data_IF_177358638816
#
_entry.id   IF_177358638816
#
_cell.length_a   1.000
_cell.length_b   1.000
_cell.length_c   1.000
_cell.angle_alpha   90.00
_cell.angle_beta   90.00
_cell.angle_gamma   90.00
#
_symmetry.space_group_name_H-M   'P 1'
#
loop_
_entity.id
_entity.type
_entity.pdbx_description
1 polymer ?
#
# COMPACT_ATOMS: atom_id res chain seq x y z
N UNK A 1 10.26 11.72 -26.62
CA UNK A 1 10.58 10.69 -26.40
C UNK A 1 8.96 10.62 -25.24
N UNK A 2 7.84 9.71 -25.38
CA UNK A 2 7.67 9.41 -24.16
C UNK A 2 7.92 8.74 -22.39
N UNK A 3 7.70 9.01 -21.48
CA UNK A 3 7.80 8.25 -20.46
C UNK A 3 7.59 6.98 -20.04
N UNK A 4 8.21 5.82 -20.11
CA UNK A 4 7.93 5.20 -19.35
C UNK A 4 7.02 4.65 -18.08
N UNK A 5 6.37 4.02 -18.59
CA UNK A 5 5.68 3.71 -16.96
C UNK A 5 6.07 2.25 -16.59
N UNK A 6 6.62 2.12 -14.97
CA UNK A 6 6.79 1.32 -14.44
C UNK A 6 6.22 1.05 -13.09
N UNK A 7 5.45 -0.28 -13.50
CA UNK A 7 4.48 -0.32 -11.84
C UNK A 7 5.09 -1.57 -11.35
N UNK A 8 5.75 -1.04 -9.98
CA UNK A 8 5.83 -2.01 -8.81
C UNK A 8 5.09 -2.79 -8.19
N UNK A 9 4.50 -3.76 -8.59
CA UNK A 9 3.47 -4.94 -8.29
C UNK A 9 3.80 -6.13 -7.44
N UNK A 10 5.26 -6.37 -6.47
CA UNK A 10 5.75 -7.26 -5.92
C UNK A 10 4.90 -7.10 -4.04
N UNK A 11 4.80 -6.42 -3.75
CA UNK A 11 4.50 -6.29 -2.10
C UNK A 11 3.20 -7.21 -1.91
N UNK A 12 3.96 -7.71 -0.40
CA UNK A 12 2.63 -8.81 0.05
C UNK A 12 1.64 -8.07 0.88
N UNK A 13 1.67 -6.63 1.38
CA UNK A 13 0.80 -5.89 1.59
C UNK A 13 0.43 -6.73 3.46
N UNK A 14 1.42 -7.07 3.97
CA UNK A 14 1.32 -7.70 5.28
C UNK A 14 0.51 -7.18 6.16
N UNK A 15 0.91 -5.74 6.29
CA UNK A 15 0.50 -4.85 7.39
C UNK A 15 -1.42 -4.45 7.31
N UNK A 16 -2.04 -5.06 6.55
CA UNK A 16 -3.20 -5.08 6.37
C UNK A 16 -3.89 -6.76 6.55
N UNK A 17 -3.08 -7.81 7.46
CA UNK A 17 -3.60 -8.68 7.73
C UNK A 17 -4.68 -8.62 8.42
N UNK A 18 -5.63 -9.40 8.58
CA UNK A 18 -5.52 -10.65 7.47
C UNK A 18 -6.51 -10.67 6.35
N UNK A 19 -6.57 -9.98 5.20
CA UNK A 19 -6.93 -9.56 3.65
C UNK A 19 -5.63 -9.93 3.16
N UNK A 20 -4.05 -9.71 3.55
CA UNK A 20 -3.27 -10.20 3.13
C UNK A 20 -3.10 -11.96 2.86
N UNK A 21 -3.75 -12.49 4.18
CA UNK A 21 -3.83 -14.15 4.24
C UNK A 21 -3.83 -14.97 3.19
N UNK A 22 -4.71 -14.97 2.78
CA UNK A 22 -4.94 -16.19 1.05
C UNK A 22 -4.50 -15.37 0.10
N UNK A 23 -3.09 -14.75 -0.24
CA UNK A 23 -2.44 -14.54 -1.43
C UNK A 23 -3.15 -13.04 -2.14
N UNK A 24 -4.16 -12.57 -1.61
CA UNK A 24 -4.66 -10.74 -2.00
C UNK A 24 -3.52 -9.87 -1.21
N UNK A 25 -2.66 -9.85 -2.07
CA UNK A 25 -1.58 -8.63 -1.88
C UNK A 25 -2.72 -7.12 -2.03
N UNK A 26 -2.31 -6.32 -1.31
CA UNK A 26 -2.93 -4.75 -0.70
C UNK A 26 -3.29 -4.30 -2.23
N UNK A 27 -2.60 -4.43 -3.29
CA UNK A 27 -3.26 -3.87 -4.74
C UNK A 27 -4.26 -4.48 -5.03
N UNK A 28 -4.22 -5.52 -5.18
CA UNK A 28 -5.52 -6.83 -5.57
C UNK A 28 -6.64 -6.86 -4.77
N UNK A 29 -6.76 -5.82 -3.55
CA UNK A 29 -8.30 -6.06 -3.02
C UNK A 29 -9.13 -4.82 -3.87
N UNK A 30 -10.77 -5.21 -3.29
CA UNK A 30 -11.72 -5.49 -4.22
C UNK A 30 -12.42 -3.96 -3.86
N UNK A 31 -12.07 -2.80 -4.26
CA UNK A 31 -12.91 -1.92 -3.13
C UNK A 31 -14.55 -1.61 -4.39
N UNK A 32 -15.40 -2.83 -4.84
CA UNK A 32 -16.27 -3.07 -5.13
C UNK A 32 -16.24 -2.40 -6.72
N UNK A 33 -15.37 -1.77 -7.30
CA UNK A 33 -15.29 -1.67 -8.73
C UNK A 33 -13.64 -1.86 -9.16
N UNK A 34 -13.25 -1.50 -8.52
CA UNK A 34 -11.63 -1.12 -8.61
C UNK A 34 -10.81 -1.66 -7.50
N UNK A 35 -9.71 -1.71 -8.28
CA UNK A 35 -8.49 -2.08 -7.30
C UNK A 35 -7.42 -1.29 -6.83
N UNK A 36 -6.51 -1.08 -6.07
CA UNK A 36 -5.02 -0.03 -5.80
C UNK A 36 -4.83 -0.48 -7.48
N UNK A 37 -4.36 -1.96 -7.91
CA UNK A 37 -3.75 -1.76 -9.05
C UNK A 37 -4.71 -1.38 -10.51
N UNK A 38 -5.78 -1.43 -10.33
CA UNK A 38 -6.63 -0.81 -11.61
C UNK A 38 -6.71 0.54 -11.56
N UNK A 39 -6.57 1.70 -10.21
CA UNK A 39 -6.45 2.94 -10.29
C UNK A 39 -4.65 3.36 -11.40
N UNK A 40 -3.56 2.52 -10.63
CA UNK A 40 -2.18 2.62 -11.33
C UNK A 40 -2.19 2.11 -12.72
N UNK A 41 -3.39 1.01 -13.13
CA UNK A 41 -3.00 1.19 -14.41
C UNK A 41 -3.97 1.93 -14.97
N UNK A 42 -5.08 2.88 -14.80
CA UNK A 42 -5.86 4.32 -15.21
C UNK A 42 -5.08 5.12 -15.26
N UNK A 43 -3.52 5.38 -14.37
CA UNK A 43 -2.81 6.96 -14.77
C UNK A 43 -1.99 6.06 -15.47
N UNK A 44 -1.86 5.34 -16.39
CA UNK A 44 -0.76 4.98 -17.45
C UNK A 44 -1.13 5.17 -18.46
N UNK A 45 -2.79 5.61 -18.67
CA UNK A 45 -2.90 5.84 -20.05
C UNK A 45 -3.51 7.22 -20.58
N UNK A 46 -2.61 8.05 -19.56
CA UNK A 46 -2.25 9.12 -20.43
C UNK A 46 -1.12 9.39 -21.48
N UNK A 47 -1.36 10.43 -22.30
CA UNK A 47 -0.86 10.74 -23.44
C UNK A 47 0.68 11.02 -23.17
N UNK A 48 1.01 11.08 -22.24
CA UNK A 48 2.27 11.41 -21.90
C UNK A 48 3.17 10.38 -21.72
N UNK A 49 2.79 9.04 -21.50
CA UNK A 49 2.97 7.70 -21.00
C UNK A 49 3.26 7.03 -22.44
N UNK A 50 4.15 5.96 -22.35
CA UNK A 50 4.71 4.96 -23.26
C UNK A 50 3.40 3.36 -22.22
N UNK A 51 3.94 2.09 -23.38
CA UNK A 51 3.20 1.02 -22.59
C UNK A 51 4.30 0.73 -21.56
N UNK A 52 3.11 0.40 -20.74
CA UNK A 52 3.73 0.30 -19.47
C UNK A 52 4.06 -1.27 -18.95
N UNK A 53 5.20 -1.09 -17.98
CA UNK A 53 5.86 -2.54 -17.52
C UNK A 53 5.20 -2.51 -16.47
N UNK A 54 5.15 -4.04 -16.22
CA UNK A 54 5.10 -4.32 -14.63
C UNK A 54 5.39 -5.40 -13.81
N UNK A 55 6.65 -4.90 -12.93
CA UNK A 55 7.21 -6.29 -12.18
C UNK A 55 6.85 -6.07 -11.14
N UNK A 56 6.38 -7.96 -11.02
CA UNK A 56 5.69 -8.86 -10.60
C UNK A 56 6.18 -9.90 -9.84
N UNK A 57 6.17 -10.51 -8.88
CA UNK A 57 6.31 -12.07 -8.51
C UNK A 57 5.12 -13.15 -9.41
N UNK A 58 5.89 -14.54 -9.69
CA UNK A 58 5.20 -15.20 -10.20
C UNK A 58 3.99 -15.85 -9.67
N UNK A 59 3.78 -15.40 -8.34
CA UNK A 59 2.46 -15.62 -7.58
C UNK A 59 1.42 -14.88 -8.28
N UNK A 60 1.42 -13.81 -8.44
CA UNK A 60 0.99 -12.77 -8.88
C UNK A 60 0.56 -12.45 -10.37
N UNK A 61 1.09 -13.10 -11.19
CA UNK A 61 1.14 -12.78 -12.41
C UNK A 61 -0.24 -13.36 -13.31
N UNK A 62 -0.96 -14.16 -12.75
CA UNK A 62 -2.52 -14.36 -13.24
C UNK A 62 -3.63 -13.14 -12.77
N UNK A 63 -3.46 -12.96 -11.95
CA UNK A 63 -3.68 -11.81 -11.44
C UNK A 63 -3.61 -10.68 -12.27
N UNK A 64 -2.36 -10.05 -12.24
CA UNK A 64 -2.07 -8.86 -13.22
C UNK A 64 -2.20 -9.11 -14.65
N UNK A 65 -2.27 -10.23 -15.36
CA UNK A 65 -2.90 -10.47 -16.86
C UNK A 65 -4.19 -10.39 -16.89
N UNK A 66 -5.04 -10.45 -15.67
CA UNK A 66 -6.52 -10.44 -15.97
C UNK A 66 -6.98 -8.79 -15.21
N UNK A 67 -5.94 -7.81 -14.36
CA UNK A 67 -6.36 -6.54 -14.12
C UNK A 67 -5.76 -5.63 -15.64
N UNK A 68 -4.71 -6.15 -16.76
CA UNK A 68 -4.53 -5.66 -17.68
C UNK A 68 -5.34 -5.66 -18.91
N UNK A 69 -6.58 -7.33 -18.83
CA UNK A 69 -7.42 -7.57 -19.53
C UNK A 69 -8.60 -6.27 -18.99
N UNK A 70 -8.64 -6.25 -18.11
CA UNK A 70 -10.03 -5.95 -17.38
C UNK A 70 -10.27 -4.06 -17.50
N UNK A 71 -8.55 -4.05 -17.58
CA UNK A 71 -8.49 -2.16 -17.94
C UNK A 71 -8.12 -2.10 -19.50
N UNK A 72 -8.45 -2.90 -20.07
CA UNK A 72 -7.94 -2.88 -21.97
C UNK A 72 -6.81 -2.01 -22.42
N UNK A 73 -5.53 -2.55 -21.78
CA UNK A 73 -4.25 -2.37 -21.85
C UNK A 73 -3.63 -3.76 -23.03
N UNK A 74 -3.69 -3.73 -23.78
CA UNK A 74 -3.08 -4.48 -24.85
C UNK A 74 -1.47 -4.29 -24.99
N UNK A 75 -1.09 -3.43 -24.82
CA UNK A 75 0.75 -2.81 -25.35
C UNK A 75 0.97 -3.03 -23.67
N UNK A 76 2.08 -4.14 -23.26
CA UNK A 76 2.40 -3.99 -22.08
C UNK A 76 4.10 -4.64 -22.01
N UNK A 77 4.76 -4.69 -21.15
CA UNK A 77 5.65 -5.83 -20.65
C UNK A 77 5.59 -6.57 -19.14
N UNK A 78 5.86 -7.52 -18.69
CA UNK A 78 6.12 -8.14 -17.43
C UNK A 78 7.38 -8.41 -17.12
N UNK A 79 7.66 -7.94 -16.33
CA UNK A 79 9.38 -8.46 -15.21
C UNK A 79 8.74 -9.57 -14.61
N UNK A 80 9.09 -10.68 -14.55
CA UNK A 80 8.57 -11.42 -14.02
C UNK A 80 9.54 -11.92 -13.04
N UNK A 81 9.89 -11.39 -11.56
CA UNK A 81 10.78 -11.75 -10.09
C UNK A 81 10.60 -13.54 -9.70
N UNK A 82 11.66 -13.88 -9.82
CA UNK A 82 11.31 -15.88 -9.50
C UNK A 82 11.35 -15.46 -7.82
N UNK A 83 11.24 -14.93 -7.23
CA UNK A 83 11.22 -14.55 -5.78
C UNK A 83 11.51 -13.24 -4.94
N UNK A 84 10.84 -13.16 -3.96
CA UNK A 84 10.82 -11.56 -3.66
C UNK A 84 11.76 -10.81 -2.98
N UNK A 85 12.66 -9.87 -3.50
CA UNK A 85 14.06 -9.16 -3.20
C UNK A 85 13.77 -7.56 -2.74
N UNK A 86 12.69 -7.10 -2.73
CA UNK A 86 12.92 -5.72 -2.52
C UNK A 86 12.46 -5.06 -3.43
N UNK A 87 12.30 -3.61 -3.54
CA UNK A 87 12.22 -2.86 -4.62
C UNK A 87 13.62 -2.40 -5.42
N UNK A 88 14.87 -2.55 -4.32
CA UNK A 88 15.82 -1.87 -5.90
C UNK A 88 16.10 -3.30 -6.74
N UNK A 89 16.01 -4.46 -6.88
CA UNK A 89 16.43 -6.03 -7.55
C UNK A 89 15.54 -5.24 -8.53
N UNK A 90 13.75 -4.74 -8.22
CA UNK A 90 12.53 -4.70 -9.04
C UNK A 90 13.20 -3.55 -9.78
N UNK A 91 13.32 -2.67 -9.69
CA UNK A 91 13.96 -1.19 -10.31
C UNK A 91 14.95 -1.85 -11.70
N UNK A 92 15.91 -2.33 -10.86
CA UNK A 92 17.33 -1.99 -11.83
C UNK A 92 16.89 -3.49 -12.25
N UNK A 93 16.10 -4.63 -12.36
CA UNK A 93 16.11 -5.01 -13.13
C UNK A 93 15.42 -5.14 -14.43
N UNK A 94 13.91 -4.53 -14.10
CA UNK A 94 13.42 -3.83 -14.71
C UNK A 94 14.21 -2.44 -16.08
N UNK A 95 14.73 -1.76 -15.09
CA UNK A 95 15.64 -0.80 -16.60
C UNK A 95 16.68 -2.11 -16.89
N UNK A 96 17.22 -2.84 -16.63
CA UNK A 96 18.36 -3.33 -17.50
C UNK A 96 17.40 -4.32 -19.03
N UNK A 97 16.37 -4.44 -19.27
CA UNK A 97 15.87 -5.15 -20.32
C UNK A 97 16.01 -4.42 -21.73
N UNK A 98 16.20 -5.25 -22.12
CA UNK A 98 16.61 -4.75 -23.67
C UNK A 98 15.73 -3.58 -24.34
N UNK A 99 14.29 -3.48 -24.12
CA UNK A 99 13.28 -2.53 -24.97
C UNK A 99 13.39 -1.18 -24.09
N UNK A 100 14.11 -1.25 -23.46
CA UNK A 100 14.44 -0.02 -22.64
C UNK A 100 15.25 1.37 -23.56
N UNK A 101 15.96 1.89 -24.18
CA UNK A 101 16.61 2.85 -24.54
C UNK A 101 17.21 3.24 -23.39
N UNK A 102 18.58 3.93 -23.60
CA UNK A 102 19.20 4.34 -22.10
C UNK A 102 18.45 5.74 -21.57
N UNK A 103 18.28 6.59 -22.38
CA UNK A 103 17.92 7.98 -22.58
C UNK A 103 16.06 7.69 -22.16
N UNK A 104 15.71 6.77 -21.97
CA UNK A 104 14.17 6.36 -21.69
C UNK A 104 13.85 6.86 -20.01
N UNK A 105 13.08 8.20 -19.94
CA UNK A 105 12.25 8.24 -18.95
C UNK A 105 11.65 7.46 -18.29
N UNK A 106 11.86 7.00 -17.19
CA UNK A 106 11.38 5.96 -16.61
C UNK A 106 10.47 6.87 -15.34
N UNK A 107 9.19 6.71 -15.18
CA UNK A 107 8.18 6.52 -13.77
C UNK A 107 8.03 5.63 -13.07
N UNK A 108 8.44 5.38 -12.06
CA UNK A 108 8.41 4.13 -11.04
C UNK A 108 6.34 4.53 -10.34
N UNK A 109 5.74 3.81 -9.89
CA UNK A 109 4.60 3.56 -9.60
C UNK A 109 4.54 2.15 -8.81
N UNK A 110 4.20 2.56 -7.14
CA UNK A 110 3.94 1.60 -6.49
C UNK A 110 2.36 1.30 -6.92
N UNK A 111 2.10 -0.19 -7.28
CA UNK A 111 0.90 -0.61 -7.32
C UNK A 111 -0.24 -0.48 -6.49
N UNK A 112 0.10 -0.19 -5.30
CA UNK A 112 -0.82 -0.04 -4.23
C UNK A 112 -1.08 1.20 -3.38
N UNK A 113 -0.88 2.48 -4.08
CA UNK A 113 -0.84 4.13 -3.63
C UNK A 113 -1.78 4.60 -4.55
N UNK A 114 -2.85 5.45 -3.62
CA UNK A 114 -3.71 5.95 -4.09
C UNK A 114 -3.35 7.05 -4.78
N UNK A 115 -3.54 8.19 -5.54
CA UNK A 115 -2.98 9.47 -5.86
C UNK A 115 -4.23 9.89 -6.94
N UNK A 116 -4.29 11.36 -6.64
CA UNK A 116 -5.70 12.04 -7.32
C UNK A 116 -5.17 13.07 -7.16
N UNK A 117 -6.29 13.87 -8.67
CA UNK A 117 -5.53 14.71 -9.29
C UNK A 117 -4.17 14.39 -10.40
N UNK A 118 -4.78 13.76 -10.98
CA UNK A 118 -3.60 13.09 -12.28
C UNK A 118 -3.06 14.37 -13.17
N UNK A 119 -4.16 15.29 -13.24
CA UNK A 119 -3.49 16.50 -14.13
C UNK A 119 -2.63 17.27 -14.28
N UNK A 120 -2.67 17.32 -12.06
CA UNK A 120 -1.71 18.44 -11.97
C UNK A 120 -0.04 17.37 -11.47
N UNK A 121 -0.07 16.05 -11.51
CA UNK A 121 0.65 14.83 -11.05
C UNK A 121 1.23 14.60 -12.31
N UNK A 122 0.53 14.94 -13.41
CA UNK A 122 1.78 15.06 -14.84
C UNK A 122 2.14 15.98 -15.25
N UNK A 123 1.23 17.42 -15.21
CA UNK A 123 1.85 18.49 -15.57
C UNK A 123 3.07 18.83 -14.86
N UNK A 124 3.25 18.48 -13.62
CA UNK A 124 4.44 18.57 -12.65
C UNK A 124 5.42 17.35 -13.26
N UNK A 125 5.44 16.16 -13.69
CA UNK A 125 6.73 15.20 -13.98
C UNK A 125 6.55 16.14 -15.74
N UNK A 126 5.67 16.52 -16.53
CA UNK A 126 5.77 16.83 -17.36
C UNK A 126 7.05 18.19 -17.70
N UNK A 127 6.79 18.83 -16.78
CA UNK A 127 7.31 19.84 -16.47
C UNK A 127 9.13 20.46 -16.26
N UNK A 128 9.70 18.43 -15.52
CA UNK A 128 10.68 18.30 -15.09
C UNK A 128 11.25 17.27 -15.97
N UNK A 129 10.51 16.64 -17.11
CA UNK A 129 11.29 16.46 -18.00
C UNK A 129 12.68 16.70 -18.27
N UNK A 130 12.87 17.73 -18.78
CA UNK A 130 14.04 17.76 -19.44
C UNK A 130 14.95 18.22 -18.52
N UNK A 131 14.48 18.53 -17.52
CA UNK A 131 15.47 18.43 -16.09
C UNK A 131 16.62 16.80 -15.74
N UNK A 132 16.03 15.89 -16.52
CA UNK A 132 16.11 14.54 -16.48
C UNK A 132 17.90 14.43 -17.01
N UNK A 133 18.47 13.65 -16.26
CA UNK A 133 20.05 13.45 -16.48
C UNK A 133 20.17 12.10 -15.98
N UNK A 134 21.63 11.23 -16.31
CA UNK A 134 22.13 10.21 -16.12
C UNK A 134 22.80 10.65 -15.50
N UNK A 135 22.45 11.47 -14.22
CA UNK A 135 23.26 11.54 -13.05
C UNK A 135 22.11 11.33 -11.78
N UNK A 136 20.94 12.44 -12.16
CA UNK A 136 20.07 13.06 -11.42
C UNK A 136 18.74 11.77 -11.07
N UNK A 137 18.19 11.81 -10.03
CA UNK A 137 16.76 11.15 -9.57
C UNK A 137 16.00 12.21 -8.99
N UNK A 138 14.31 12.17 -9.59
CA UNK A 138 13.34 12.91 -9.04
C UNK A 138 12.81 12.19 -8.34
N UNK A 139 12.18 12.34 -6.88
CA UNK A 139 11.30 11.86 -6.04
C UNK A 139 10.31 12.67 -5.99
N UNK A 140 8.92 12.31 -5.54
CA UNK A 140 8.13 13.50 -5.19
C UNK A 140 7.82 13.47 -3.54
N UNK A 141 7.84 14.75 -3.17
CA UNK A 141 7.09 15.12 -1.95
C UNK A 141 5.74 15.37 -1.89
N UNK A 142 5.19 14.95 -0.71
CA UNK A 142 3.97 15.20 -0.28
C UNK A 142 4.19 15.76 1.20
N UNK A 143 3.13 16.85 1.24
CA UNK A 143 3.26 17.61 2.50
C UNK A 143 2.74 17.01 4.00
N UNK A 144 3.64 16.91 4.57
CA UNK A 144 2.87 15.69 6.05
C UNK A 144 2.14 16.26 6.52
N UNK A 145 0.73 15.69 7.04
CA UNK A 145 -0.34 16.04 7.83
C UNK A 145 -0.01 15.55 8.99
N UNK A 146 0.84 14.65 9.38
CA UNK A 146 0.79 14.58 11.04
C UNK A 146 2.28 13.50 11.03
N UNK A 147 3.46 13.64 12.11
CA UNK A 147 4.20 12.74 11.99
C UNK A 147 4.03 11.45 11.80
N UNK A 148 4.69 10.68 11.32
CA UNK A 148 4.76 8.94 11.05
C UNK A 148 6.13 8.84 10.90
N UNK A 149 6.53 7.32 11.33
CA UNK A 149 7.17 6.32 11.43
C UNK A 149 7.48 5.77 10.17
N UNK A 150 6.65 5.61 9.71
CA UNK A 150 5.92 4.85 8.60
C UNK A 150 6.61 5.20 6.81
N UNK A 151 7.22 6.23 6.80
CA UNK A 151 7.39 7.16 5.77
C UNK A 151 9.26 7.78 5.77
N UNK A 152 9.55 7.75 4.78
CA UNK A 152 10.85 8.28 4.56
C UNK A 152 10.26 9.71 3.75
N UNK A 153 10.90 11.00 4.75
CA UNK A 153 11.69 11.84 4.57
C UNK A 153 12.45 12.67 4.36
N UNK A 154 12.27 14.00 3.53
CA UNK A 154 13.36 14.60 2.69
C UNK A 154 13.01 16.38 3.56
N UNK A 155 13.95 16.89 3.04
CA UNK A 155 14.19 17.79 3.05
C UNK A 155 15.26 19.11 1.68
N UNK A 156 14.54 19.93 1.26
CA UNK A 156 14.75 20.58 0.23
C UNK A 156 15.61 21.99 0.15
N UNK A 157 16.63 22.43 -0.93
CA UNK A 157 17.20 23.31 -0.74
C UNK A 157 16.88 24.12 -2.24
N UNK A 158 16.36 25.15 -2.73
CA UNK A 158 15.89 25.47 -4.49
C UNK A 158 17.40 25.61 -4.10
N UNK A 159 18.02 25.44 -6.37
CA UNK A 159 18.91 25.83 -6.73
C UNK A 159 18.41 26.24 -7.88
N UNK A 160 19.82 26.91 -8.69
CA UNK A 160 19.61 27.21 -10.05
C UNK A 160 18.88 26.64 -10.80
N UNK A 161 17.68 27.23 -11.96
CA UNK A 161 17.29 26.18 -12.86
C UNK A 161 15.58 26.03 -11.84
N UNK A 162 15.93 26.11 -10.84
CA UNK A 162 14.35 26.34 -10.09
C UNK A 162 13.80 24.78 -9.88
N UNK A 163 14.70 24.13 -9.80
CA UNK A 163 15.01 22.69 -9.12
C UNK A 163 15.11 22.93 -7.36
N UNK A 164 14.50 21.87 -6.99
CA UNK A 164 14.22 21.51 -5.48
C UNK A 164 15.28 20.41 -5.02
N UNK A 165 16.56 20.63 -5.19
CA UNK A 165 16.97 19.73 -4.45
C UNK A 165 17.60 19.17 -2.95
N UNK A 166 17.78 18.02 -3.27
CA UNK A 166 17.29 17.36 -1.33
C UNK A 166 18.86 17.40 -0.95
N UNK A 167 18.73 18.02 0.48
CA UNK A 167 19.79 18.13 1.06
C UNK A 167 20.00 17.01 2.36
N UNK A 168 18.91 16.35 2.83
CA UNK A 168 18.77 15.81 3.74
C UNK A 168 17.51 14.17 3.57
N UNK A 169 17.60 13.34 3.28
CA UNK A 169 16.65 12.27 2.81
C UNK A 169 17.20 11.21 4.44
N UNK A 170 15.34 10.43 4.96
CA UNK A 170 15.50 9.83 6.34
C UNK A 170 14.82 8.83 6.12
N UNK A 171 15.12 7.42 5.85
CA UNK A 171 13.72 6.76 5.49
C UNK A 171 13.36 6.17 7.15
N UNK A 172 11.63 6.13 7.11
CA UNK A 172 11.71 5.40 8.35
C UNK A 172 12.40 6.60 9.58
N UNK A 173 12.01 7.46 9.98
CA UNK A 173 12.76 7.96 11.80
C UNK A 173 12.11 7.83 12.12
N UNK A 174 12.05 7.91 13.64
CA UNK A 174 11.87 7.70 15.07
C UNK A 174 10.49 9.27 15.22
N UNK A 175 9.53 8.76 15.45
CA UNK A 175 8.42 10.00 15.58
C UNK A 175 9.10 11.41 15.85
N UNK A 176 9.58 11.24 17.03
CA UNK A 176 10.48 12.68 17.47
C UNK A 176 11.34 13.47 16.50
N UNK A 177 11.93 12.77 15.54
CA UNK A 177 12.60 12.97 14.39
C UNK A 177 11.85 13.36 13.42
N UNK A 178 10.66 12.71 13.27
CA UNK A 178 9.73 12.76 12.20
C UNK A 178 8.84 14.65 12.42
N UNK A 179 8.96 14.59 13.76
CA UNK A 179 8.36 15.85 14.25
C UNK A 179 9.40 17.51 13.71
N UNK A 180 10.66 17.14 14.38
CA UNK A 180 11.68 17.88 14.19
C UNK A 180 11.96 18.34 12.29
N UNK A 181 11.37 17.24 11.50
CA UNK A 181 11.86 17.24 10.22
C UNK A 181 10.62 18.23 9.62
N UNK A 182 9.37 17.69 10.00
CA UNK A 182 8.15 18.63 9.61
C UNK A 182 8.26 19.92 10.05
N UNK A 183 8.96 20.29 11.38
CA UNK A 183 9.23 21.49 11.49
C UNK A 183 10.09 22.78 10.60
N UNK A 184 10.81 21.77 10.17
CA UNK A 184 11.85 22.05 8.95
C UNK A 184 11.47 22.51 7.46
N UNK A 185 10.06 22.14 7.59
CA UNK A 185 9.46 22.41 5.72
C UNK A 185 9.72 20.97 5.47
N UNK A 186 10.06 20.05 6.31
CA UNK A 186 10.49 18.84 5.14
C UNK A 186 8.87 18.29 4.28
N UNK A 187 9.57 16.96 3.57
CA UNK A 187 8.15 16.19 2.90
C UNK A 187 8.29 14.72 3.35
N UNK A 188 7.30 14.37 2.96
CA UNK A 188 7.19 12.81 3.16
C UNK A 188 7.67 12.65 1.59
N UNK A 189 8.33 11.35 1.14
CA UNK A 189 8.74 10.55 0.28
C UNK A 189 7.71 10.10 -0.17
N UNK A 190 7.09 9.61 -1.33
CA UNK A 190 6.08 8.87 -1.86
C UNK A 190 6.71 7.65 -2.08
N UNK A 191 7.48 7.21 -2.53
CA UNK A 191 7.88 6.15 -2.72
C UNK A 191 8.02 5.74 -3.88
N UNK A 192 7.53 7.47 -4.94
CA UNK A 192 7.78 7.29 -6.52
C UNK A 192 9.12 7.69 -7.14
N UNK A 193 9.56 7.16 -8.20
CA UNK A 193 10.53 7.54 -8.46
C UNK A 193 10.73 8.06 -9.88
N UNK A 194 11.50 9.06 -11.11
CA UNK A 194 11.48 9.45 -11.78
C UNK A 194 12.84 9.91 -12.18
N UNK A 195 13.40 9.56 -13.55
CA UNK A 195 14.80 9.64 -13.73
C UNK A 195 15.05 8.63 -15.04
N UNK A 196 15.66 8.72 -15.77
CA UNK A 196 16.94 8.07 -16.98
C UNK A 196 16.85 6.51 -16.48
N UNK A 197 17.09 5.50 -17.55
CA UNK A 197 17.80 4.40 -17.20
C UNK A 197 18.99 4.54 -16.84
N UNK A 198 19.75 4.98 -17.83
CA UNK A 198 21.22 5.05 -17.22
C UNK A 198 21.53 6.05 -16.02
N UNK A 199 20.71 6.77 -15.74
CA UNK A 199 20.68 6.96 -13.99
C UNK A 199 20.65 6.11 -12.60
N UNK A 200 19.51 4.96 -13.18
CA UNK A 200 19.77 3.70 -12.52
C UNK A 200 20.80 3.30 -12.52
N UNK A 201 21.62 2.90 -13.57
CA UNK A 201 22.76 1.60 -13.87
C UNK A 201 23.68 2.49 -13.06
N UNK A 202 24.07 3.78 -13.56
CA UNK A 202 25.16 4.30 -12.81
C UNK A 202 25.37 4.79 -11.30
N UNK A 203 24.17 4.69 -10.47
CA UNK A 203 23.80 4.51 -8.93
C UNK A 203 23.90 3.55 -9.05
N UNK A 204 23.19 2.30 -9.32
CA UNK A 204 23.68 0.67 -8.71
C UNK A 204 25.24 0.43 -9.09
N UNK A 205 25.75 0.85 -10.16
CA UNK A 205 27.56 0.25 -10.30
C UNK A 205 27.88 1.04 -9.32
N UNK A 206 27.41 2.48 -9.04
CA UNK A 206 28.38 2.72 -7.95
C UNK A 206 28.32 2.47 -6.47
N UNK A 207 26.70 2.30 -6.08
CA UNK A 207 26.49 2.61 -4.76
C UNK A 207 26.25 0.56 -4.55
N UNK A 208 26.04 -0.12 -5.24
CA UNK A 208 25.39 -1.44 -5.00
C UNK A 208 25.81 -2.41 -6.12
N UNK A 209 27.22 -2.20 -6.49
CA UNK A 209 27.61 -3.16 -7.48
C UNK A 209 27.94 -4.99 -7.63
N UNK A 210 27.44 -5.36 -6.45
CA UNK A 210 27.05 -6.69 -6.08
C UNK A 210 25.91 -6.90 -6.95
N UNK A 211 24.94 -6.40 -6.24
CA UNK A 211 23.25 -6.25 -7.14
C UNK A 211 22.95 -5.73 -8.15
N UNK A 212 24.03 -5.04 -8.92
CA UNK A 212 24.10 -4.70 -10.39
C UNK A 212 24.53 -6.26 -11.11
N UNK A 213 25.58 -6.21 -10.52
CA UNK A 213 26.11 -8.00 -11.76
C UNK A 213 24.93 -8.76 -11.59
N UNK A 214 24.36 -8.99 -10.65
CA UNK A 214 23.47 -10.53 -9.83
C UNK A 214 22.16 -10.07 -11.15
N UNK A 215 22.21 -8.41 -10.70
CA UNK A 215 20.11 -8.41 -11.56
C UNK A 215 20.64 -8.19 -13.28
N UNK A 216 21.91 -8.00 -13.94
CA UNK A 216 22.32 -8.32 -14.86
C UNK A 216 22.09 -9.40 -15.71
N UNK A 217 23.07 -10.23 -14.93
CA UNK A 217 22.59 -12.04 -15.08
C UNK A 217 21.74 -12.19 -15.24
N UNK A 218 20.24 -12.16 -14.26
CA UNK A 218 19.23 -12.37 -14.31
C UNK A 218 18.62 -12.22 -15.24
N UNK A 219 18.61 -10.84 -16.09
CA UNK A 219 18.41 -10.18 -17.26
C UNK A 219 18.57 -10.86 -18.75
N UNK A 220 20.00 -10.71 -18.75
CA UNK A 220 20.76 -11.28 -19.50
C UNK A 220 20.23 -12.97 -19.73
N UNK A 221 20.20 -13.51 -18.96
CA UNK A 221 19.57 -15.27 -18.69
C UNK A 221 18.23 -15.39 -18.74
N UNK A 222 17.53 -13.91 -18.97
CA UNK A 222 15.80 -14.20 -19.27
C UNK A 222 15.18 -14.84 -20.26
N UNK A 223 14.08 -15.85 -19.91
CA UNK A 223 13.35 -16.72 -21.21
C UNK A 223 11.79 -15.15 -21.12
N UNK A 224 12.19 -14.93 -22.30
CA UNK A 224 10.99 -13.97 -22.95
C UNK A 224 10.09 -14.31 -23.41
N UNK A 225 9.01 -14.84 -23.02
CA UNK A 225 7.80 -14.98 -23.66
C UNK A 225 6.55 -14.24 -23.60
N UNK A 226 5.55 -14.56 -24.21
CA UNK A 226 3.93 -13.60 -24.40
C UNK A 226 4.46 -12.50 -23.80
N UNK A 227 4.98 -11.44 -23.72
CA UNK A 227 5.40 -10.27 -23.06
C UNK A 227 5.82 -10.23 -21.45
N UNK A 228 6.30 -11.24 -21.19
CA UNK A 228 6.74 -11.86 -20.23
C UNK A 228 8.46 -12.11 -20.45
N UNK A 229 9.38 -10.67 -19.72
CA UNK A 229 10.59 -11.51 -19.09
C UNK A 229 10.94 -12.38 -17.90
N UNK A 230 11.27 -13.48 -17.77
CA UNK A 230 11.29 -14.63 -16.71
C UNK A 230 12.40 -14.52 -16.31
N UNK A 231 12.82 -13.75 -15.70
CA UNK A 231 14.26 -13.30 -15.07
C UNK A 231 15.01 -14.95 -14.68
N UNK A 232 16.03 -15.10 -14.81
CA UNK A 232 17.08 -16.34 -13.96
C UNK A 232 16.99 -16.37 -12.87
N UNK A 233 16.19 -17.20 -12.10
CA UNK A 233 16.42 -17.00 -10.33
C UNK A 233 17.74 -17.38 -9.82
N UNK A 234 18.08 -18.27 -10.62
CA UNK A 234 19.77 -18.74 -9.92
C UNK A 234 21.05 -17.36 -9.83
N UNK A 235 20.59 -16.24 -10.54
CA UNK A 235 21.34 -15.13 -10.21
C UNK A 235 20.59 -14.06 -10.18
N UNK A 236 19.04 -14.19 -9.78
CA UNK A 236 18.50 -13.33 -8.73
C UNK A 236 18.21 -13.53 -7.64
N UNK A 237 18.68 -14.44 -7.31
CA UNK A 237 18.43 -15.11 -5.47
C UNK A 237 19.72 -14.24 -4.76
N UNK A 238 21.00 -13.84 -5.58
CA UNK A 238 22.14 -13.11 -5.11
C UNK A 238 21.80 -11.91 -5.32
N UNK A 239 20.96 -11.66 -5.42
CA UNK A 239 20.57 -9.79 -5.48
C UNK A 239 21.10 -9.11 -4.43
N UNK A 240 20.82 -8.78 -3.50
CA UNK A 240 20.60 -7.87 -2.18
C UNK A 240 19.44 -7.59 -2.12
N UNK A 241 18.71 -8.37 -1.18
CA UNK A 241 17.35 -7.60 -0.99
C UNK A 241 16.84 -6.27 0.14
N UNK A 242 17.09 -5.40 -0.55
CA UNK A 242 17.16 -3.76 -0.09
C UNK A 242 15.80 -3.04 -0.82
N UNK A 243 15.42 -1.96 -0.05
CA UNK A 243 14.83 -1.01 -0.41
C UNK A 243 15.75 0.25 -1.61
N UNK A 244 14.91 0.46 -2.93
CA UNK A 244 15.55 1.58 -3.21
C UNK A 244 16.39 2.74 -2.45
N UNK A 245 14.95 3.34 -1.50
CA UNK A 245 15.41 4.14 -0.62
C UNK A 245 16.58 3.74 0.17
N UNK A 246 16.74 2.92 0.77
CA UNK A 246 18.62 2.05 1.70
C UNK A 246 19.35 1.92 0.67
N UNK A 247 18.89 1.67 -0.82
CA UNK A 247 20.25 0.99 -1.60
C UNK A 247 20.80 1.87 -2.17
N UNK A 248 20.13 2.73 -2.31
CA UNK A 248 20.35 4.30 -3.61
C UNK A 248 20.14 5.55 -2.64
N UNK A 249 18.85 6.10 -2.17
CA UNK A 249 18.53 7.47 -1.93
C UNK A 249 19.45 7.92 -0.91
N UNK A 250 19.54 7.24 0.06
CA UNK A 250 20.59 7.19 1.48
C UNK A 250 22.08 7.86 1.26
N UNK A 251 22.54 7.10 -0.39
CA UNK A 251 23.91 6.89 -0.09
C UNK A 251 24.14 8.12 -1.55
N UNK A 252 23.04 8.39 -2.66
CA UNK A 252 23.96 9.19 -3.21
C UNK A 252 23.37 10.67 -3.01
N UNK A 253 24.19 11.76 -3.27
CA UNK A 253 23.58 13.30 -3.84
C UNK A 253 23.27 13.72 -4.27
N UNK A 254 22.75 12.82 -5.40
CA UNK A 254 21.85 13.61 -6.80
C UNK A 254 20.56 13.61 -6.61
N UNK A 255 19.49 13.63 -5.69
CA UNK A 255 18.37 13.56 -5.26
C UNK A 255 17.87 14.85 -5.80
N UNK A 256 16.85 15.17 -6.51
CA UNK A 256 15.64 15.93 -7.14
C UNK A 256 14.41 15.90 -6.69
N UNK A 257 13.72 16.83 -5.84
CA UNK A 257 12.39 16.90 -5.99
C UNK A 257 11.24 17.43 -6.30
N UNK A 258 10.02 16.55 -6.77
CA UNK A 258 9.21 17.36 -7.31
C UNK A 258 7.61 17.36 -6.03
N UNK A 259 7.70 18.88 -5.47
CA UNK A 259 7.05 18.70 -4.78
C UNK A 259 5.32 18.67 -4.92
N UNK A 260 4.37 17.99 -4.47
CA UNK A 260 3.08 17.85 -5.22
C UNK A 260 2.41 18.10 -3.90
N UNK A 261 1.21 19.01 -3.98
CA UNK A 261 0.38 19.53 -3.50
C UNK A 261 -1.19 18.62 -3.42
N UNK A 262 -1.55 17.31 -4.08
CA UNK A 262 -2.40 16.34 -3.83
C UNK A 262 -2.65 15.66 -3.13
N UNK A 263 -3.67 14.96 -3.23
CA UNK A 263 -4.00 13.87 -2.09
C UNK A 263 -3.23 12.85 -2.58
N UNK A 264 -3.01 12.03 -1.44
CA UNK A 264 -2.12 11.03 -1.73
C UNK A 264 -1.88 9.89 -0.31
N UNK A 265 -2.06 8.88 -0.54
CA UNK A 265 -1.54 7.64 0.64
C UNK A 265 -1.60 6.29 -0.17
N UNK A 266 -0.67 5.67 1.21
CA UNK A 266 0.04 4.47 0.30
C UNK A 266 -1.19 3.39 0.89
N UNK A 267 -2.41 3.75 2.00
CA UNK A 267 -2.87 2.94 2.37
C UNK A 267 -2.30 2.08 3.15
N UNK A 268 -1.75 2.44 4.11
CA UNK A 268 -0.77 1.76 5.17
C UNK A 268 -1.66 0.86 6.76
N UNK A 269 -2.40 1.81 6.34
CA UNK A 269 -3.17 0.95 7.60
C UNK A 269 -4.45 1.16 7.60
N UNK A 270 -5.16 0.33 8.57
CA UNK A 270 -6.94 0.15 8.39
C UNK A 270 -8.04 1.69 8.52
N UNK A 271 -6.89 2.69 9.41
CA UNK A 271 -7.90 4.27 9.24
C UNK A 271 -7.56 4.68 8.46
N UNK A 272 -6.76 4.69 7.10
CA UNK A 272 -6.28 5.16 6.19
C UNK A 272 -7.52 4.72 4.94
N UNK A 273 -7.55 3.36 5.26
CA UNK A 273 -8.59 2.57 3.75
C UNK A 273 -10.03 2.97 4.57
N UNK A 274 -10.38 2.92 5.60
CA UNK A 274 -11.32 3.53 6.46
C UNK A 274 -11.87 4.96 6.09
N UNK A 275 -11.06 6.11 6.16
CA UNK A 275 -10.96 7.22 5.53
C UNK A 275 -11.09 7.47 4.33
N UNK A 276 -10.55 6.64 3.19
CA UNK A 276 -10.79 6.09 1.63
C UNK A 276 -11.86 6.36 1.76
N UNK A 277 -12.65 5.16 2.19
CA UNK A 277 -14.34 4.66 2.04
C UNK A 277 -15.06 5.69 2.75
N UNK A 278 -14.98 6.27 3.25
CA UNK A 278 -15.60 7.08 3.26
C UNK A 278 -16.05 8.44 2.42
N UNK A 279 -14.95 9.11 2.08
CA UNK A 279 -14.55 9.72 1.05
C UNK A 279 -15.38 9.09 -0.55
N UNK A 280 -15.41 7.87 -0.14
CA UNK A 280 -16.30 7.64 -1.62
C UNK A 280 -17.67 7.14 -1.71
N UNK A 281 -17.92 6.93 -0.12
CA UNK A 281 -18.53 6.73 0.14
C UNK A 281 -20.03 7.15 -0.53
N UNK A 282 -20.71 8.16 -0.98
CA UNK A 282 -21.47 8.88 -1.99
C UNK A 282 -21.98 7.77 -3.09
N UNK A 283 -20.88 6.80 -3.59
CA UNK A 283 -21.25 5.94 -5.36
C UNK A 283 -21.29 4.70 -4.68
N UNK A 284 -21.00 4.27 -3.80
CA UNK A 284 -20.98 2.23 -3.39
C UNK A 284 -21.77 1.85 -2.32
N UNK A 285 -22.48 2.56 -1.48
CA UNK A 285 -22.97 2.08 -0.56
C UNK A 285 -24.47 2.21 -0.48
N UNK A 286 -24.51 1.14 -0.59
CA UNK A 286 -26.35 0.45 -0.57
C UNK A 286 -26.69 1.07 1.24
N UNK A 287 -28.08 1.35 1.06
CA UNK A 287 -28.41 1.51 2.32
C UNK A 287 -28.04 1.63 3.73
N UNK A 288 -27.35 2.24 4.49
CA UNK A 288 -26.49 1.83 5.78
C UNK A 288 -28.16 1.05 6.24
N UNK A 289 -27.41 -0.52 6.65
CA UNK A 289 -27.77 -1.26 7.27
C UNK A 289 -27.94 -1.36 9.05
N UNK A 290 -28.35 -0.52 9.46
CA UNK A 290 -28.37 -0.45 11.03
C UNK A 290 -29.33 -1.59 11.82
N UNK A 291 -28.47 -2.65 12.32
CA UNK A 291 -29.49 -3.52 13.03
C UNK A 291 -29.01 -3.25 14.58
N UNK A 292 -30.20 -3.04 15.62
CA UNK A 292 -30.17 -2.70 16.89
C UNK A 292 -30.17 -4.20 17.59
N UNK A 293 -29.57 -4.06 18.50
CA UNK A 293 -29.45 -5.22 19.85
C UNK A 293 -29.59 -4.86 21.02
N UNK A 294 -30.38 -5.66 22.25
CA UNK A 294 -29.96 -5.01 23.38
C UNK A 294 -28.83 -4.30 23.68
N UNK A 295 -27.65 -4.59 23.22
CA UNK A 295 -26.33 -4.30 23.59
C UNK A 295 -26.06 -2.62 23.48
N UNK A 296 -26.69 -2.39 22.18
CA UNK A 296 -26.57 -1.28 21.29
C UNK A 296 -26.42 -1.36 19.86
N UNK A 297 -26.26 -1.27 19.13
CA UNK A 297 -26.43 -1.35 17.56
C UNK A 297 -25.23 -1.74 16.81
N UNK A 298 -24.93 -2.31 15.73
CA UNK A 298 -24.08 -2.50 14.72
C UNK A 298 -24.79 -1.77 13.31
N UNK A 299 -23.80 -1.51 12.70
CA UNK A 299 -23.95 -0.61 11.45
C UNK A 299 -22.76 -1.25 9.90
N UNK A 300 -23.61 -1.82 9.26
CA UNK A 300 -22.77 -2.57 8.19
C UNK A 300 -22.59 -0.95 7.41
N UNK A 301 -21.03 -0.91 7.48
CA UNK A 301 -20.59 -0.33 6.40
C UNK A 301 -20.02 -0.04 5.24
N UNK A 302 -19.51 -1.41 4.92
CA UNK A 302 -19.78 -1.93 3.76
C UNK A 302 -18.96 -3.63 3.45
N UNK A 303 -19.07 -4.39 2.45
CA UNK A 303 -19.43 -5.76 2.19
C UNK A 303 -18.52 -6.00 1.12
N UNK A 304 -17.79 -6.90 0.85
CA UNK A 304 -17.11 -7.53 -0.39
C UNK A 304 -17.12 -8.72 0.15
N UNK A 305 -16.34 -9.33 -1.18
CA UNK A 305 -16.82 -10.67 -1.54
C UNK A 305 -16.21 -11.57 -0.43
N UNK A 306 -15.56 -11.52 0.99
CA UNK A 306 -14.46 -12.51 2.08
C UNK A 306 -14.26 -11.15 3.00
N UNK A 307 -14.92 -10.35 2.69
CA UNK A 307 -14.82 -9.49 4.15
C UNK A 307 -16.34 -8.27 4.20
N UNK A 308 -16.32 -8.27 5.95
CA UNK A 308 -17.08 -7.18 6.13
C UNK A 308 -16.46 -6.45 7.05
N UNK A 309 -17.13 -4.78 6.81
CA UNK A 309 -16.99 -3.79 8.02
C UNK A 309 -18.38 -3.33 8.59
N UNK A 310 -18.01 -3.07 9.53
CA UNK A 310 -19.02 -2.87 10.40
C UNK A 310 -18.70 -1.67 11.47
N UNK A 311 -19.49 -0.96 12.23
CA UNK A 311 -19.37 -0.53 13.44
C UNK A 311 -20.36 -0.87 14.22
N UNK A 312 -19.58 -1.12 15.51
CA UNK A 312 -20.11 -1.39 16.79
C UNK A 312 -20.08 -0.43 17.87
N UNK A 313 -21.32 -0.22 18.06
CA UNK A 313 -22.41 0.89 19.01
C UNK A 313 -22.63 0.32 19.94
N UNK A 314 -21.37 0.15 21.16
CA UNK A 314 -22.19 -0.52 22.18
C UNK A 314 -22.51 0.52 23.71
N UNK A 315 -23.75 0.58 23.97
CA UNK A 315 -24.15 1.64 24.99
C UNK A 315 -23.49 1.65 26.52
N UNK A 316 -23.56 2.55 27.46
CA UNK A 316 -22.95 2.23 28.63
C UNK A 316 -23.62 0.95 29.48
N UNK A 317 -23.03 0.32 29.79
CA UNK A 317 -22.40 -0.91 30.50
C UNK A 317 -23.73 -2.17 29.52
N UNK A 318 -23.34 -1.53 28.03
CA UNK A 318 -23.78 -2.98 27.02
C UNK A 318 -22.59 -4.01 26.92
N UNK A 319 -23.38 -5.32 26.50
CA UNK A 319 -22.11 -6.53 26.54
C UNK A 319 -22.41 -7.46 26.06
N UNK A 320 -21.62 -7.56 24.82
CA UNK A 320 -22.05 -8.44 23.58
C UNK A 320 -22.03 -10.29 24.28
N UNK A 321 -22.52 -11.16 23.66
CA UNK A 321 -22.71 -12.94 23.63
C UNK A 321 -21.11 -12.66 24.25
N UNK A 322 -20.54 -13.69 24.76
CA UNK A 322 -19.40 -14.72 24.45
C UNK A 322 -19.58 -15.59 23.23
N UNK A 323 -19.12 -15.32 22.38
CA UNK A 323 -19.26 -16.22 21.34
C UNK A 323 -17.49 -16.50 20.40
N UNK A 324 -17.84 -17.35 19.58
CA UNK A 324 -16.74 -17.83 18.57
C UNK A 324 -17.51 -17.62 17.04
N UNK A 325 -16.21 -17.85 16.07
CA UNK A 325 -16.70 -18.04 14.82
C UNK A 325 -15.84 -18.94 13.95
N UNK A 326 -16.58 -19.76 13.19
CA UNK A 326 -15.73 -21.20 12.73
C UNK A 326 -15.24 -20.24 11.25
N UNK A 327 -16.02 -19.35 10.63
CA UNK A 327 -15.11 -19.36 9.13
C UNK A 327 -14.95 -17.73 8.90
N UNK A 328 -14.79 -17.01 9.79
CA UNK A 328 -14.11 -15.54 10.08
C UNK A 328 -13.26 -15.47 11.26
N UNK A 329 -12.10 -14.64 10.95
CA UNK A 329 -11.95 -13.82 11.95
C UNK A 329 -12.06 -12.31 12.07
N UNK A 330 -11.49 -11.48 13.07
CA UNK A 330 -11.78 -10.28 13.26
C UNK A 330 -10.46 -9.26 13.66
N UNK A 331 -10.92 -7.98 13.08
CA UNK A 331 -10.25 -7.00 13.44
C UNK A 331 -11.01 -5.54 14.03
N UNK A 332 -10.20 -5.77 15.60
CA UNK A 332 -11.73 -4.26 16.17
C UNK A 332 -10.37 -3.05 16.82
N UNK A 333 -11.06 -2.39 15.69
CA UNK A 333 -10.49 -0.70 16.19
C UNK A 333 -11.35 -0.09 17.06
N UNK A 334 -10.83 0.22 18.62
CA UNK A 334 -11.98 1.38 19.26
C UNK A 334 -11.02 2.74 18.83
N UNK A 335 -12.61 3.14 18.73
CA UNK A 335 -12.94 4.45 18.28
C UNK A 335 -13.13 5.43 19.09
N UNK A 336 -13.82 5.17 19.84
CA UNK A 336 -14.72 5.94 20.99
C UNK A 336 -14.86 5.25 22.33
N UNK A 337 -14.52 5.44 23.51
CA UNK A 337 -14.51 4.68 24.67
C UNK A 337 -13.59 3.76 25.31
N UNK A 338 -13.98 3.56 26.29
CA UNK A 338 -12.57 2.23 26.72
C UNK A 338 -13.30 0.66 26.40
N UNK A 339 -12.61 -0.23 25.64
CA UNK A 339 -13.49 -1.56 25.64
C UNK A 339 -13.08 -2.41 26.26
N UNK A 340 -13.19 -3.09 27.23
CA UNK A 340 -13.07 -4.61 28.11
C UNK A 340 -13.77 -5.44 26.98
N UNK A 341 -12.10 -5.78 26.49
CA UNK A 341 -12.49 -7.31 25.71
C UNK A 341 -11.97 -8.36 26.31
N UNK A 342 -12.94 -9.36 26.69
CA UNK A 342 -12.56 -10.98 26.93
C UNK A 342 -11.71 -11.51 25.46
N UNK A 343 -11.00 -11.95 25.67
CA UNK A 343 -10.28 -13.39 23.90
C UNK A 343 -10.07 -14.31 24.88
N UNK A 344 -10.35 -15.15 24.59
CA UNK A 344 -10.13 -16.47 25.16
C UNK A 344 -10.10 -16.50 26.98
N UNK A 345 -9.05 -16.53 27.74
CA UNK A 345 -8.95 -16.51 29.02
C UNK A 345 -8.79 -15.09 29.58
N UNK A 346 -8.43 -14.10 28.48
CA UNK A 346 -7.51 -12.99 28.80
C UNK A 346 -8.59 -11.82 28.83
N UNK A 347 -8.77 -10.99 29.39
CA UNK A 347 -9.43 -9.56 30.08
C UNK A 347 -8.33 -8.68 29.85
N UNK A 348 -8.67 -7.91 28.60
CA UNK A 348 -7.63 -6.79 27.88
C UNK A 348 -8.45 -5.74 27.54
N UNK A 349 -8.59 -4.30 28.33
CA UNK A 349 -8.89 -2.83 27.96
C UNK A 349 -8.12 -2.25 26.81
N UNK A 350 -8.53 -2.35 25.84
CA UNK A 350 -8.18 -0.95 24.35
C UNK A 350 -9.19 0.11 24.71
N UNK A 351 -8.21 1.25 24.52
CA UNK A 351 -8.55 2.90 24.48
C UNK A 351 -8.53 3.08 22.88
N UNK A 352 -9.18 4.53 22.54
CA UNK A 352 -9.26 5.00 21.61
C UNK A 352 -8.16 4.76 20.49
N UNK A 353 -8.28 4.45 19.58
CA UNK A 353 -7.09 4.23 18.53
C UNK A 353 -6.01 3.12 18.33
N UNK A 354 -6.59 2.26 20.01
CA UNK A 354 -5.57 0.73 19.95
C UNK A 354 -6.73 -0.21 19.06
N UNK A 355 -5.76 -1.06 18.85
CA UNK A 355 -6.66 -2.44 17.99
C UNK A 355 -6.18 -3.74 18.97
N UNK A 356 -7.16 -4.79 18.20
CA UNK A 356 -7.25 -6.00 18.65
C UNK A 356 -7.42 -6.95 17.87
N UNK A 357 -6.72 -7.95 16.88
CA UNK A 357 -6.60 -9.55 16.39
C UNK A 357 -7.78 -10.28 17.04
N UNK A 358 -8.84 -10.63 16.79
CA UNK A 358 -9.67 -12.08 17.25
C UNK A 358 -9.46 -12.93 16.57
N UNK A 359 -8.39 -14.00 16.53
CA UNK A 359 -8.26 -15.39 15.21
C UNK A 359 -9.60 -16.15 15.14
N UNK A 360 -10.01 -16.85 14.32
CA UNK A 360 -10.74 -17.72 13.72
C UNK A 360 -11.00 -18.51 15.50
N UNK A 361 -11.81 -19.40 15.47
CA UNK A 361 -11.84 -19.97 16.83
C UNK A 361 -12.03 -19.32 18.37
N UNK A 362 -11.23 -18.25 18.55
CA UNK A 362 -11.34 -17.91 19.31
C UNK A 362 -12.79 -16.86 20.15
N UNK A 363 -12.44 -17.85 21.41
CA UNK A 363 -13.62 -17.00 22.26
C UNK A 363 -13.71 -15.38 22.90
N UNK A 364 -14.51 -14.76 22.21
CA UNK A 364 -14.22 -13.33 22.41
C UNK A 364 -15.88 -12.24 22.50
N UNK A 365 -15.67 -11.42 23.56
CA UNK A 365 -16.68 -10.67 23.78
C UNK A 365 -16.24 -9.24 24.12
N UNK A 366 -16.88 -7.86 24.07
CA UNK A 366 -16.74 -6.80 23.62
C UNK A 366 -17.82 -6.12 25.52
N UNK A 367 -17.44 -5.54 25.86
CA UNK A 367 -18.27 -4.87 27.58
C UNK A 367 -17.57 -3.43 27.39
N UNK A 368 -19.05 -2.88 28.02
CA UNK A 368 -18.81 -1.37 27.86
C UNK A 368 -19.21 -0.89 29.31
N UNK A 369 -17.99 -0.75 30.19
CA UNK A 369 -18.13 -0.82 31.53
C UNK A 369 -18.45 1.02 31.79
N UNK A 370 -18.25 2.02 30.89
CA UNK A 370 -18.21 2.68 31.49
C UNK A 370 -19.39 3.59 30.93
N UNK A 371 -19.21 4.98 31.30
CA UNK A 371 -20.90 5.91 31.20
C UNK A 371 -21.28 6.60 30.08
N UNK A 372 -20.03 6.67 29.04
CA UNK A 372 -19.98 6.70 27.33
C UNK A 372 -19.94 5.54 26.38
N UNK A 373 -20.63 5.72 25.03
CA UNK A 373 -20.36 4.56 24.54
C UNK A 373 -19.00 4.05 23.89
N UNK A 374 -19.26 3.25 23.80
CA UNK A 374 -17.75 2.67 23.30
C UNK A 374 -18.23 2.48 21.80
N UNK A 375 -17.35 2.65 20.65
CA UNK A 375 -17.22 2.51 19.13
C UNK A 375 -16.50 1.67 19.11
N UNK A 376 -16.51 0.67 18.30
CA UNK A 376 -15.28 -0.13 17.39
C UNK A 376 -15.45 -0.51 16.13
N UNK A 377 -14.60 -0.07 15.16
CA UNK A 377 -14.87 -0.42 13.85
C UNK A 377 -14.18 -1.91 13.70
N UNK A 378 -14.92 -3.19 13.31
CA UNK A 378 -15.27 -4.10 13.10
C UNK A 378 -14.45 -5.04 11.96
N UNK A 379 -13.71 -5.32 11.01
CA UNK A 379 -13.27 -5.71 10.47
C UNK A 379 -13.42 -7.41 10.12
N UNK A 380 -14.33 -8.05 9.48
CA UNK A 380 -14.53 -9.39 9.59
C UNK A 380 -13.43 -9.53 8.61
N UNK A 381 -13.53 -10.65 8.51
CA UNK A 381 -12.74 -11.76 6.93
C UNK A 381 -12.74 -13.23 7.06
N UNK A 382 -13.53 -13.50 5.92
CA UNK A 382 -13.65 -15.25 5.74
C UNK A 382 -14.43 -15.68 5.16
N UNK A 383 -15.04 -16.86 5.03
CA UNK A 383 -16.02 -17.22 4.00
C UNK A 383 -17.07 -17.09 4.18
N UNK A 384 -17.57 -17.16 5.50
CA UNK A 384 -19.04 -17.11 5.76
C UNK A 384 -19.16 -15.84 6.59
N UNK A 385 -19.77 -14.57 6.77
CA UNK A 385 -19.76 -13.71 7.16
C UNK A 385 -21.34 -12.94 7.90
N UNK A 386 -22.03 -13.84 7.59
CA UNK A 386 -23.11 -13.96 7.83
C UNK A 386 -23.33 -14.44 9.86
N UNK A 387 -24.52 -13.91 10.45
CA UNK A 387 -24.33 -14.20 11.81
C UNK A 387 -24.77 -15.74 11.90
N UNK A 388 -25.27 -16.72 10.78
CA UNK A 388 -25.46 -18.14 11.69
C UNK A 388 -23.68 -18.70 11.55
N UNK A 389 -22.48 -17.69 11.53
CA UNK A 389 -21.52 -18.02 11.78
C UNK A 389 -21.09 -18.07 13.34
N UNK A 390 -22.11 -17.60 13.89
CA UNK A 390 -21.88 -17.21 15.89
C UNK A 390 -22.51 -18.32 16.25
N UNK A 391 -21.19 -18.97 16.69
CA UNK A 391 -21.61 -19.92 18.15
C UNK A 391 -21.41 -19.10 19.61
N UNK A 392 -22.76 -18.82 20.54
CA UNK A 392 -22.80 -18.33 21.24
C UNK A 392 -22.75 -18.75 22.73
N UNK A 393 -21.51 -18.83 23.50
CA UNK A 393 -21.55 -19.45 24.93
C UNK A 393 -22.42 -18.83 26.12
N UNK A 394 -22.17 -17.80 26.22
CA UNK A 394 -23.32 -16.86 27.22
C UNK A 394 -23.62 -15.57 26.55
N UNK A 395 -24.89 -15.34 26.73
CA UNK A 395 -25.74 -14.21 26.41
C UNK A 395 -27.09 -13.84 27.29
N UNK A 396 -26.40 -12.93 28.07
CA UNK A 396 -27.44 -12.16 29.06
C UNK A 396 -28.69 -11.51 28.58
N UNK A 397 -28.94 -12.03 27.28
CA UNK A 397 -29.97 -11.48 26.46
C UNK A 397 -30.93 -12.62 26.55
N UNK A 398 -30.91 -13.75 26.45
CA UNK A 398 -31.47 -15.23 26.28
C UNK A 398 -31.10 -15.57 24.66
N UNK A 399 -30.42 -15.14 24.07
CA UNK A 399 -30.26 -15.66 22.60
C UNK A 399 -29.21 -16.58 22.51
N UNK A 400 -28.94 -17.76 23.42
CA UNK A 400 -28.28 -18.56 23.26
C UNK A 400 -29.37 -19.52 22.99
N UNK A 401 -29.19 -20.41 22.00
CA UNK A 401 -30.02 -21.46 21.71
C UNK A 401 -28.86 -22.81 22.28
#
# INVERSE_FOLDING_TARGET
>A
MKIRPVILCGGAGTRLWPNSKNHQAKQFIDFGKWTLLDKTLERTKASIYDAPIISTNKKYLKQVQQHLKKNKIKNYKIVLEPLKRNTAPAILSTALIKDIPNEQPLMFFSADHLIEKMSVFNKAINKNKSKLTDQNIFIFGIKPTAPSSEYGYFVTKKVKGNINKVIKFIEKPKEAKAKQIIKNKGYWNSGMFYLLKDSIINNFKKHQPKTYRNCLNAVNRAKYKTNTYYLNKASFIKATAKSFDYAILEKTKQINAIKLDIPWSDLGSWKEILKMYDKYKNKYIKKKNVYYRPWGRYTNLFEGKEFLIKELYVKPKGILSLQKHHHRAEHWLVTQGNARITLNKDIIIKKPGEHIFIPLEAIHRVQNLGKKPVKIVEAQVGSILKETDIVRYQDIYGRVR
#
